data_IF_120714925125
#
_entry.id   IF_120714925125
#
_cell.length_a   1.000
_cell.length_b   1.000
_cell.length_c   1.000
_cell.angle_alpha   90.00
_cell.angle_beta   90.00
_cell.angle_gamma   90.00
#
_symmetry.space_group_name_H-M   'P 1'
#
loop_
_entity.id
_entity.type
_entity.pdbx_description
1 polymer ?
#
# COMPACT_ATOMS: atom_id res chain seq x y z
N UNK A 1 9.87 1.31 -41.77
CA UNK A 1 9.23 2.30 -40.38
C UNK A 1 9.21 3.45 -41.04
N UNK A 2 8.16 3.53 -40.94
CA UNK A 2 8.06 5.28 -41.09
C UNK A 2 8.20 6.42 -40.08
N UNK A 3 9.01 6.79 -40.63
CA UNK A 3 9.53 7.99 -39.41
C UNK A 3 8.21 8.89 -39.22
N UNK A 4 8.19 8.31 -37.31
CA UNK A 4 6.75 9.38 -36.72
C UNK A 4 7.25 10.87 -36.41
N UNK A 5 5.99 11.81 -37.29
CA UNK A 5 6.51 13.18 -37.46
C UNK A 5 5.32 14.05 -36.58
N UNK A 6 5.76 14.88 -36.15
CA UNK A 6 4.59 15.62 -35.35
C UNK A 6 4.39 16.66 -35.49
N UNK A 7 3.22 17.88 -35.33
CA UNK A 7 3.22 19.38 -35.86
C UNK A 7 3.05 19.64 -34.21
N UNK A 8 3.34 21.01 -34.66
CA UNK A 8 3.11 22.11 -33.00
C UNK A 8 1.77 21.79 -32.29
N UNK A 9 0.67 21.08 -33.22
CA UNK A 9 -0.43 21.00 -32.38
C UNK A 9 -0.58 19.18 -31.70
N UNK A 10 0.11 18.58 -32.46
CA UNK A 10 0.15 17.05 -32.15
C UNK A 10 1.25 17.17 -30.62
N UNK A 11 2.41 17.98 -30.77
CA UNK A 11 3.22 17.74 -29.97
C UNK A 11 2.63 18.95 -28.66
N UNK A 12 2.05 19.72 -28.91
CA UNK A 12 1.00 20.13 -27.56
C UNK A 12 -0.53 19.10 -26.91
N UNK A 13 -0.75 18.72 -27.95
CA UNK A 13 -1.57 17.37 -27.04
C UNK A 13 -0.78 16.21 -26.53
N UNK A 14 0.21 15.99 -26.97
CA UNK A 14 1.13 15.07 -25.84
C UNK A 14 1.47 15.70 -25.03
N UNK A 15 1.45 16.85 -25.24
CA UNK A 15 2.19 17.36 -23.86
C UNK A 15 1.07 17.85 -22.89
N UNK A 16 -0.10 17.75 -23.13
CA UNK A 16 -1.45 17.46 -22.26
C UNK A 16 -1.42 16.36 -21.43
N UNK A 17 -1.51 15.55 -22.53
CA UNK A 17 -2.02 13.85 -22.17
C UNK A 17 -0.75 13.29 -20.65
N UNK A 18 0.58 13.86 -21.45
CA UNK A 18 1.33 13.37 -20.37
C UNK A 18 1.69 14.19 -19.32
N UNK A 19 1.28 15.50 -18.75
CA UNK A 19 1.05 15.97 -17.74
C UNK A 19 0.07 16.44 -17.04
N UNK A 20 -1.27 15.29 -17.52
CA UNK A 20 -2.58 15.73 -16.94
C UNK A 20 -2.80 16.57 -16.86
N UNK A 21 -2.59 17.50 -17.48
CA UNK A 21 -3.29 19.01 -17.98
C UNK A 21 -4.86 19.52 -18.74
N UNK A 22 -5.65 19.73 -17.64
CA UNK A 22 -7.05 19.67 -18.00
C UNK A 22 -7.38 20.88 -18.73
N UNK A 23 -6.84 21.49 -19.56
CA UNK A 23 -7.05 22.39 -20.78
C UNK A 23 -8.13 22.37 -21.93
N UNK A 24 -8.83 22.71 -22.05
CA UNK A 24 -10.22 23.53 -22.80
C UNK A 24 -9.22 23.50 -24.33
N UNK A 25 -8.32 24.29 -24.10
CA UNK A 25 -7.23 25.32 -25.26
C UNK A 25 -5.76 24.71 -25.17
N UNK A 26 -5.29 24.45 -26.15
CA UNK A 26 -4.00 24.29 -26.76
C UNK A 26 -2.98 25.52 -27.30
N UNK A 27 -3.49 26.58 -27.53
CA UNK A 27 -2.80 27.49 -28.03
C UNK A 27 -1.76 28.58 -26.90
N UNK A 28 -1.86 28.37 -25.61
CA UNK A 28 -0.70 29.10 -24.85
C UNK A 28 0.40 27.77 -24.61
N UNK A 29 0.05 26.68 -25.08
CA UNK A 29 0.74 25.67 -25.08
C UNK A 29 1.76 25.54 -26.42
N UNK A 30 1.02 25.47 -27.91
CA UNK A 30 1.53 25.90 -29.00
C UNK A 30 2.22 26.94 -29.10
N UNK A 31 1.68 28.27 -28.42
CA UNK A 31 3.26 29.67 -28.66
C UNK A 31 4.52 29.17 -27.70
N UNK A 32 4.59 28.37 -26.75
CA UNK A 32 5.84 27.96 -25.97
C UNK A 32 6.15 27.66 -26.74
N UNK A 33 5.58 26.15 -27.55
CA UNK A 33 6.30 25.15 -28.25
C UNK A 33 7.21 26.38 -29.32
N UNK A 34 6.34 26.81 -30.28
CA UNK A 34 7.25 27.64 -31.21
C UNK A 34 8.06 28.92 -30.91
N UNK A 35 8.15 29.30 -29.33
CA UNK A 35 9.26 29.98 -28.67
C UNK A 35 10.72 29.10 -28.77
N UNK A 36 10.43 28.32 -28.22
CA UNK A 36 11.40 26.72 -28.30
C UNK A 36 11.93 26.65 -29.33
N UNK A 37 11.31 26.18 -30.30
CA UNK A 37 11.54 25.73 -32.09
C UNK A 37 12.37 27.40 -32.32
N UNK A 38 12.54 28.35 -32.25
CA UNK A 38 12.72 29.79 -32.68
C UNK A 38 14.13 30.04 -31.97
N UNK A 39 14.11 29.79 -30.50
CA UNK A 39 15.17 29.87 -29.49
C UNK A 39 16.22 28.84 -30.26
N UNK A 40 15.82 27.68 -29.99
CA UNK A 40 16.96 26.56 -30.14
C UNK A 40 17.21 25.88 -31.52
N UNK A 41 16.54 26.97 -32.42
CA UNK A 41 16.81 26.34 -34.08
C UNK A 41 16.04 25.34 -34.36
N UNK A 42 15.68 24.41 -33.95
CA UNK A 42 14.81 23.51 -34.45
C UNK A 42 14.33 23.29 -36.04
N UNK A 43 15.02 22.78 -36.70
CA UNK A 43 14.49 22.25 -38.51
C UNK A 43 13.08 21.48 -38.34
N UNK A 44 12.32 21.92 -39.42
CA UNK A 44 11.04 21.07 -39.61
C UNK A 44 12.29 19.96 -40.28
N UNK A 45 11.38 18.74 -40.15
CA UNK A 45 12.01 17.29 -41.02
C UNK A 45 10.90 17.15 -42.27
N UNK A 46 9.53 17.52 -42.33
CA UNK A 46 8.93 17.54 -42.61
C UNK A 46 7.67 18.26 -42.79
N UNK A 47 6.39 18.13 -43.69
CA UNK A 47 5.35 19.25 -43.76
C UNK A 47 3.81 17.92 -44.07
N UNK A 48 3.15 18.36 -42.94
CA UNK A 48 1.45 17.63 -43.13
C UNK A 48 0.82 18.60 -42.06
N UNK A 49 -0.81 17.87 -42.53
CA UNK A 49 -1.75 18.57 -42.25
C UNK A 49 -1.72 18.16 -41.02
N UNK A 50 -1.99 19.22 -40.20
CA UNK A 50 -1.95 19.42 -38.33
C UNK A 50 -3.18 18.77 -38.38
N UNK A 51 -4.71 19.05 -38.42
CA UNK A 51 -5.98 18.48 -38.56
C UNK A 51 -6.42 17.81 -39.78
N UNK A 52 -7.33 16.67 -39.79
CA UNK A 52 -7.83 16.36 -40.75
C UNK A 52 -8.88 17.72 -41.67
N UNK A 53 -9.18 18.73 -40.76
CA UNK A 53 -9.63 19.54 -41.70
C UNK A 53 -8.59 20.77 -41.99
N UNK A 54 -7.15 20.58 -41.96
CA UNK A 54 -6.49 22.00 -42.24
C UNK A 54 -6.37 21.90 -43.54
N UNK A 55 -6.56 23.64 -43.85
CA UNK A 55 -6.32 23.76 -45.22
C UNK A 55 -5.21 23.93 -45.78
N UNK A 56 -4.10 24.31 -44.66
CA UNK A 56 -2.74 24.11 -45.36
C UNK A 56 -1.61 23.39 -44.60
N UNK A 57 -0.94 22.78 -44.95
CA UNK A 57 -0.02 21.52 -43.97
C UNK A 57 0.93 22.57 -43.17
N UNK A 58 1.02 21.97 -42.26
CA UNK A 58 1.79 22.38 -41.02
C UNK A 58 3.14 21.83 -41.24
N UNK A 59 4.26 22.81 -40.24
CA UNK A 59 5.90 22.52 -39.87
C UNK A 59 5.91 20.52 -39.51
N UNK A 60 6.53 19.65 -39.61
CA UNK A 60 6.43 18.46 -38.34
C UNK A 60 7.92 18.78 -38.30
N UNK A 61 7.80 18.23 -37.56
CA UNK A 61 9.16 18.00 -36.16
C UNK A 61 9.54 16.32 -35.59
N UNK A 62 10.83 15.70 -35.85
CA UNK A 62 10.59 14.43 -35.18
C UNK A 62 10.33 14.18 -33.57
N UNK A 63 9.90 12.84 -33.74
CA UNK A 63 9.60 12.43 -32.44
C UNK A 63 11.21 12.70 -31.27
N UNK A 64 12.34 12.61 -31.68
CA UNK A 64 13.45 13.07 -30.59
C UNK A 64 13.09 14.56 -30.58
N UNK A 65 13.02 15.31 -31.13
CA UNK A 65 12.61 16.85 -30.65
C UNK A 65 11.47 17.13 -30.79
N UNK A 66 10.12 16.49 -30.36
CA UNK A 66 9.26 16.44 -29.88
C UNK A 66 9.45 16.35 -28.16
N UNK A 67 10.37 15.37 -28.06
CA UNK A 67 10.58 14.58 -26.67
C UNK A 67 11.58 15.59 -26.08
N UNK A 68 12.35 16.33 -26.99
CA UNK A 68 13.53 17.49 -26.47
C UNK A 68 12.21 18.67 -26.19
N UNK A 69 11.64 19.35 -26.86
CA UNK A 69 11.18 20.10 -26.13
C UNK A 69 10.31 20.27 -25.23
N UNK A 70 8.89 18.96 -25.38
CA UNK A 70 8.54 18.67 -23.68
C UNK A 70 9.39 17.99 -22.58
N UNK A 71 10.33 17.43 -22.63
CA UNK A 71 11.17 16.83 -21.02
C UNK A 71 11.76 17.74 -21.18
N UNK A 72 13.14 18.46 -22.29
CA UNK A 72 14.05 19.82 -21.91
C UNK A 72 13.73 20.77 -21.27
N UNK A 73 12.98 21.59 -22.39
CA UNK A 73 12.60 23.03 -22.36
C UNK A 73 10.98 22.76 -22.09
N UNK A 74 10.23 22.61 -21.80
CA UNK A 74 9.00 22.91 -21.41
C UNK A 74 8.48 22.15 -20.27
N UNK A 75 9.39 21.28 -19.65
CA UNK A 75 9.27 20.45 -18.63
C UNK A 75 8.64 21.34 -17.15
N UNK A 76 9.79 22.29 -16.56
CA UNK A 76 8.89 23.18 -15.66
C UNK A 76 7.66 24.13 -15.72
N UNK A 77 7.30 24.52 -17.20
CA UNK A 77 6.36 24.65 -17.32
C UNK A 77 4.98 23.89 -17.37
N UNK A 78 5.33 23.23 -17.85
CA UNK A 78 4.22 21.96 -17.99
C UNK A 78 3.59 21.13 -17.05
N UNK A 79 4.90 21.16 -15.87
CA UNK A 79 5.08 20.80 -14.20
C UNK A 79 4.14 21.84 -13.51
N UNK A 80 4.71 22.98 -13.46
CA UNK A 80 3.79 23.95 -12.84
C UNK A 80 2.34 24.35 -13.23
N UNK A 81 1.83 23.87 -14.47
CA UNK A 81 0.01 23.70 -15.40
C UNK A 81 -0.28 22.22 -14.97
N UNK A 82 0.15 21.10 -14.28
CA UNK A 82 -0.44 19.87 -14.49
C UNK A 82 -1.09 19.70 -13.10
N UNK A 83 -2.79 18.85 -12.98
CA UNK A 83 -3.16 18.63 -11.78
C UNK A 83 -2.73 17.50 -11.51
N UNK A 84 -1.48 16.81 -11.41
CA UNK A 84 -1.40 15.94 -10.57
C UNK A 84 -0.38 16.17 -9.79
N UNK A 85 -0.92 16.03 -8.31
CA UNK A 85 0.38 16.54 -7.58
C UNK A 85 1.72 15.68 -7.26
N UNK A 86 1.40 14.79 -7.83
CA UNK A 86 2.76 13.94 -8.00
C UNK A 86 3.91 14.24 -8.88
N UNK A 87 3.54 14.76 -10.22
CA UNK A 87 3.91 15.87 -11.30
C UNK A 87 4.73 16.51 -10.44
N UNK A 88 3.99 17.65 -9.58
CA UNK A 88 4.48 18.97 -8.89
C UNK A 88 5.74 18.86 -8.08
N UNK A 89 5.79 17.49 -7.52
CA UNK A 89 6.56 17.05 -6.22
C UNK A 89 8.13 16.86 -7.27
N UNK A 90 8.04 16.51 -8.27
CA UNK A 90 9.63 16.44 -9.12
C UNK A 90 10.16 18.00 -8.99
N UNK A 91 11.86 17.96 -9.23
CA UNK A 91 12.63 19.03 -9.49
C UNK A 91 13.04 18.53 -11.20
N UNK A 92 13.28 17.44 -11.72
CA UNK A 92 13.66 17.56 -12.88
C UNK A 92 12.58 16.44 -13.76
N UNK A 93 12.83 16.55 -15.00
CA UNK A 93 12.71 15.60 -15.98
C UNK A 93 13.59 14.37 -15.99
N UNK A 94 14.88 14.10 -15.78
CA UNK A 94 15.69 13.26 -15.55
C UNK A 94 15.18 12.20 -14.38
N UNK A 95 15.34 13.49 -13.21
CA UNK A 95 14.10 12.91 -12.14
C UNK A 95 12.91 11.86 -12.09
N UNK A 96 11.72 12.51 -12.80
CA UNK A 96 10.71 11.80 -13.50
C UNK A 96 10.91 10.61 -14.35
N UNK A 97 12.10 10.33 -14.95
CA UNK A 97 12.06 9.09 -15.81
C UNK A 97 12.77 8.81 -15.08
N UNK A 98 13.98 8.88 -14.42
CA UNK A 98 14.44 7.76 -13.29
C UNK A 98 13.26 6.97 -12.13
N UNK A 99 12.64 7.99 -11.62
CA UNK A 99 12.08 7.47 -11.42
C UNK A 99 10.35 6.43 -11.11
N UNK A 100 10.16 6.93 -13.06
CA UNK A 100 9.38 5.76 -13.72
C UNK A 100 10.46 4.66 -14.27
N UNK A 101 11.23 5.06 -14.41
CA UNK A 101 12.46 3.80 -14.95
C UNK A 101 12.50 2.74 -13.14
N UNK A 102 12.79 2.98 -12.53
CA UNK A 102 12.72 2.70 -11.23
C UNK A 102 11.54 1.57 -10.88
N UNK A 103 10.89 2.48 -10.71
CA UNK A 103 8.92 1.92 -10.97
C UNK A 103 8.96 0.91 -11.45
N UNK A 104 9.19 1.16 -12.85
CA UNK A 104 9.27 -0.24 -13.90
C UNK A 104 10.52 -1.31 -13.71
N UNK A 105 11.23 -1.00 -13.16
CA UNK A 105 12.00 -2.14 -12.52
C UNK A 105 11.70 -2.68 -11.35
N UNK A 106 11.43 -2.24 -10.58
CA UNK A 106 10.75 -2.83 -9.67
C UNK A 106 9.30 -3.08 -9.78
N UNK A 107 8.33 -2.88 -10.84
CA UNK A 107 7.37 -3.88 -11.58
C UNK A 107 7.85 -5.01 -12.36
N UNK A 108 9.12 -4.80 -12.95
CA UNK A 108 9.46 -5.76 -13.86
C UNK A 108 9.81 -7.06 -12.66
N UNK A 109 10.99 -6.43 -11.74
CA UNK A 109 10.88 -7.48 -10.80
C UNK A 109 10.22 -8.23 -9.86
N UNK A 110 8.83 -7.43 -9.75
CA UNK A 110 7.74 -7.70 -9.09
C UNK A 110 7.38 -9.20 -10.11
N UNK A 111 7.25 -9.01 -11.69
CA UNK A 111 6.51 -9.63 -12.40
C UNK A 111 7.38 -11.14 -12.72
N UNK A 112 9.10 -10.81 -12.45
CA UNK A 112 9.88 -11.79 -12.69
C UNK A 112 9.91 -12.73 -11.20
N UNK A 113 9.44 -12.09 -10.45
CA UNK A 113 9.16 -13.20 -9.25
C UNK A 113 7.98 -13.34 -9.13
N UNK A 114 6.98 -13.08 -9.81
CA UNK A 114 5.69 -13.37 -10.00
C UNK A 114 5.87 -14.68 -11.05
N UNK A 115 6.33 -14.33 -12.21
CA UNK A 115 6.47 -15.97 -13.10
C UNK A 115 7.46 -16.83 -12.67
N UNK A 116 8.28 -16.77 -11.55
CA UNK A 116 9.21 -17.78 -10.90
C UNK A 116 8.44 -18.27 -9.85
N UNK A 117 6.97 -17.71 -9.56
CA UNK A 117 6.52 -18.00 -8.38
C UNK A 117 5.44 -18.91 -9.22
N UNK A 118 4.96 -18.76 -10.16
CA UNK A 118 4.05 -19.48 -11.25
C UNK A 118 4.62 -21.04 -11.98
N UNK A 119 6.01 -20.68 -12.41
CA UNK A 119 6.99 -21.06 -12.96
C UNK A 119 7.35 -22.25 -12.36
N UNK A 120 7.76 -22.47 -10.64
CA UNK A 120 7.49 -22.81 -9.85
C UNK A 120 6.36 -23.85 -9.21
N UNK A 121 5.40 -23.28 -9.43
CA UNK A 121 3.86 -23.32 -8.86
C UNK A 121 3.53 -24.66 -10.56
N UNK A 122 4.24 -24.39 -11.16
CA UNK A 122 3.89 -25.49 -12.18
C UNK A 122 4.48 -26.55 -12.43
N UNK A 123 5.89 -26.36 -11.72
CA UNK A 123 6.67 -27.75 -11.48
C UNK A 123 6.56 -28.56 -10.28
N UNK A 124 6.12 -27.54 -9.23
CA UNK A 124 6.32 -28.73 -7.63
C UNK A 124 4.76 -28.45 -6.80
N UNK A 125 4.15 -27.55 -7.04
CA UNK A 125 3.09 -27.71 -6.65
C UNK A 125 3.15 -26.87 -5.05
N UNK A 126 1.94 -26.00 -4.74
CA UNK A 126 1.98 -24.89 -3.88
C UNK A 126 2.49 -25.08 -2.64
N UNK A 127 3.39 -24.03 -2.60
CA UNK A 127 3.67 -22.84 -1.43
C UNK A 127 3.85 -21.81 -1.43
N UNK A 128 3.22 -20.42 -1.26
CA UNK A 128 3.68 -19.59 -0.74
C UNK A 128 4.02 -19.53 0.99
N UNK A 129 5.11 -18.65 1.12
CA UNK A 129 5.50 -18.59 2.44
C UNK A 129 4.59 -17.51 3.31
N UNK A 130 4.08 -18.37 3.87
CA UNK A 130 2.53 -17.12 4.72
C UNK A 130 3.67 -15.98 5.08
N UNK A 131 2.57 -15.19 5.11
CA UNK A 131 3.30 -13.67 5.95
C UNK A 131 3.25 -13.83 7.46
N UNK A 132 4.06 -14.26 8.34
CA UNK A 132 4.37 -14.69 9.74
C UNK A 132 3.54 -13.91 9.81
N UNK A 133 2.92 -14.00 10.86
CA UNK A 133 2.46 -13.12 12.65
C UNK A 133 3.40 -12.72 13.46
N UNK A 134 3.63 -11.47 13.47
CA UNK A 134 4.25 -10.82 14.99
C UNK A 134 3.32 -9.99 15.84
N UNK A 135 4.28 -10.06 16.56
CA UNK A 135 3.54 -9.06 17.82
C UNK A 135 2.78 -8.02 17.06
N UNK A 136 2.96 -7.14 16.34
CA UNK A 136 2.50 -6.24 15.37
C UNK A 136 1.05 -6.04 14.50
N UNK A 137 0.96 -7.70 14.53
CA UNK A 137 0.02 -8.20 13.55
C UNK A 137 -1.69 -7.47 14.26
N UNK A 138 -2.33 -7.18 13.61
CA UNK A 138 -3.67 -6.33 14.07
C UNK A 138 -4.34 -7.71 14.65
N UNK A 139 -4.64 -8.86 14.19
CA UNK A 139 -4.95 -10.07 14.89
C UNK A 139 -4.61 -10.56 16.27
N UNK A 140 -3.20 -10.31 16.27
CA UNK A 140 -2.25 -10.55 17.92
C UNK A 140 -2.76 -9.47 18.49
N UNK A 141 -2.94 -8.45 18.39
CA UNK A 141 -3.01 -6.97 19.14
C UNK A 141 -4.19 -7.01 19.30
N UNK A 142 -5.33 -7.95 18.95
CA UNK A 142 -7.10 -7.77 19.56
C UNK A 142 -7.24 -8.33 19.73
N UNK A 143 -6.55 -10.28 20.20
CA UNK A 143 -6.65 -10.94 20.88
C UNK A 143 -5.94 -10.74 22.16
N UNK A 144 -4.52 -10.73 21.86
CA UNK A 144 -3.92 -9.86 23.37
C UNK A 144 -4.84 -8.77 24.22
N UNK A 145 -4.96 -7.82 24.07
CA UNK A 145 -6.14 -7.38 24.49
C UNK A 145 -7.61 -7.77 24.95
N UNK A 146 -7.91 -8.72 24.19
CA UNK A 146 -8.69 -9.53 25.06
C UNK A 146 -8.32 -10.29 26.36
N UNK A 147 -7.65 -11.50 25.85
CA UNK A 147 -6.89 -12.18 26.79
C UNK A 147 -6.48 -11.50 28.39
N UNK A 148 -5.93 -9.98 28.06
CA UNK A 148 -5.34 -9.07 29.40
C UNK A 148 -6.85 -8.46 29.84
N UNK A 149 -7.88 -7.98 28.94
CA UNK A 149 -8.76 -7.68 29.91
C UNK A 149 -9.70 -8.91 30.38
N UNK A 150 -9.61 -9.95 29.89
CA UNK A 150 -10.11 -11.46 30.57
C UNK A 150 -9.45 -11.53 32.07
N UNK A 151 -8.16 -11.89 32.05
CA UNK A 151 -6.89 -12.13 33.18
C UNK A 151 -7.36 -11.04 34.01
N UNK A 152 -7.69 -9.65 34.03
CA UNK A 152 -7.59 -8.62 35.00
C UNK A 152 -9.62 -8.67 35.43
N UNK A 153 -10.25 -9.09 34.69
CA UNK A 153 -11.44 -9.49 34.70
C UNK A 153 -11.66 -10.46 35.95
N UNK A 154 -11.07 -11.49 35.78
CA UNK A 154 -10.61 -12.59 36.62
C UNK A 154 -10.08 -11.98 37.92
N UNK A 155 -9.16 -11.55 37.83
CA UNK A 155 -8.47 -11.12 39.29
C UNK A 155 -9.45 -10.11 39.85
N UNK A 156 -9.93 -9.56 39.60
CA UNK A 156 -10.79 -8.13 40.20
C UNK A 156 -12.35 -8.34 40.30
N UNK A 157 -13.06 -9.62 39.59
CA UNK A 157 -14.51 -9.96 39.83
C UNK A 157 -14.63 -11.29 40.30
N UNK A 158 -13.32 -12.08 40.40
CA UNK A 158 -13.27 -13.80 41.07
C UNK A 158 -12.98 -13.53 42.40
N UNK A 159 -14.44 -12.96 42.89
CA UNK A 159 -14.35 -13.99 44.30
C UNK A 159 -16.10 -14.57 44.46
N UNK A 160 -16.28 -16.06 44.30
CA UNK A 160 -17.22 -16.92 44.75
C UNK A 160 -18.71 -16.22 44.68
N UNK A 161 -18.89 -15.77 44.18
CA UNK A 161 -20.31 -14.71 44.69
C UNK A 161 -21.11 -14.99 43.34
N UNK A 162 -22.60 -14.97 43.70
CA UNK A 162 -23.83 -14.95 42.50
C UNK A 162 -23.47 -13.72 41.31
N UNK A 163 -23.21 -14.04 40.53
CA UNK A 163 -22.83 -13.34 38.72
C UNK A 163 -24.04 -11.95 38.83
N UNK A 164 -24.88 -12.43 39.60
CA UNK A 164 -25.75 -11.50 39.16
C UNK A 164 -26.17 -10.74 40.26
N UNK A 165 -25.17 -10.54 41.46
CA UNK A 165 -25.23 -9.66 42.35
C UNK A 165 -25.11 -8.14 42.09
N UNK A 166 -26.15 -7.31 42.31
CA UNK A 166 -26.20 -5.79 42.58
C UNK A 166 -24.49 -5.15 42.48
N UNK A 167 -23.69 -6.08 43.07
CA UNK A 167 -22.50 -5.24 43.47
C UNK A 167 -21.24 -5.45 42.56
N UNK A 168 -22.00 -7.61 42.07
CA UNK A 168 -20.74 -7.88 41.30
C UNK A 168 -20.91 -6.95 39.42
N UNK A 169 -22.08 -6.55 39.39
CA UNK A 169 -22.68 -5.20 38.36
C UNK A 169 -22.25 -4.47 38.48
N UNK A 170 -21.93 -3.71 39.50
CA UNK A 170 -21.26 -2.19 39.54
C UNK A 170 -19.84 -2.27 39.57
N UNK A 171 -19.01 -3.22 40.15
CA UNK A 171 -17.95 -3.54 40.12
C UNK A 171 -17.21 -3.89 38.61
N UNK A 172 -18.21 -4.51 37.72
CA UNK A 172 -18.33 -4.95 36.29
C UNK A 172 -17.91 -3.90 35.61
N UNK A 173 -19.38 -3.20 36.00
CA UNK A 173 -19.52 -1.55 35.18
C UNK A 173 -18.11 -0.34 35.61
N UNK A 174 -17.76 -0.35 36.90
CA UNK A 174 -16.63 0.09 36.98
C UNK A 174 -15.39 -0.21 36.90
N UNK A 175 -15.23 -1.20 36.27
CA UNK A 175 -14.02 -1.56 35.89
C UNK A 175 -14.30 -1.56 34.10
N UNK A 176 -15.44 -1.89 33.32
CA UNK A 176 -15.11 -1.59 32.23
C UNK A 176 -14.70 -0.32 31.71
N UNK A 177 -15.25 0.83 32.72
CA UNK A 177 -14.91 2.01 32.47
C UNK A 177 -13.25 2.33 32.52
N UNK A 178 -12.53 1.91 33.49
CA UNK A 178 -11.22 1.84 33.69
C UNK A 178 -10.35 0.94 32.62
N UNK A 179 -10.79 0.60 31.94
CA UNK A 179 -10.78 -0.69 31.01
C UNK A 179 -10.81 -0.02 29.53
N UNK A 180 -11.83 1.05 29.68
CA UNK A 180 -11.47 1.95 28.14
C UNK A 180 -10.10 2.33 27.88
N UNK A 181 -9.37 2.95 28.32
CA UNK A 181 -7.78 3.35 28.44
C UNK A 181 -6.90 2.23 28.11
N UNK A 182 -6.72 1.75 26.88
CA UNK A 182 -5.70 0.74 26.55
C UNK A 182 -4.47 1.15 27.35
N UNK A 183 -3.80 2.18 27.68
CA UNK A 183 -2.86 2.74 28.71
C UNK A 183 -2.69 2.55 29.97
N UNK A 184 -4.23 2.79 30.62
CA UNK A 184 -4.09 2.11 31.84
C UNK A 184 -4.51 0.65 31.79
N UNK A 185 -4.95 0.09 30.94
CA UNK A 185 -5.51 -1.64 31.29
C UNK A 185 -4.09 -1.85 31.44
N UNK A 186 -3.04 -1.88 30.27
CA UNK A 186 -2.09 -2.63 29.86
C UNK A 186 -0.92 -2.38 31.33
N UNK A 187 -0.76 -1.11 31.48
CA UNK A 187 -0.14 -0.97 32.77
C UNK A 187 -0.53 -1.71 34.20
N UNK A 188 -1.96 -1.60 34.06
CA UNK A 188 -2.62 -2.30 35.41
C UNK A 188 -1.98 -3.95 35.22
N UNK A 189 -2.20 -4.27 34.01
CA UNK A 189 -1.83 -5.63 33.83
C UNK A 189 -0.50 -6.02 33.81
N UNK A 190 0.58 -5.13 33.23
CA UNK A 190 2.07 -5.16 33.37
C UNK A 190 2.69 -5.00 34.93
N UNK A 191 1.65 -4.66 35.91
CA UNK A 191 2.08 -4.81 37.27
C UNK A 191 1.66 -6.15 38.18
N UNK A 192 0.73 -6.90 37.53
CA UNK A 192 0.04 -8.38 38.28
C UNK A 192 0.49 -8.98 37.36
N UNK A 193 0.90 -9.57 36.16
CA UNK A 193 0.50 -10.34 35.20
C UNK A 193 2.05 -10.55 34.32
N UNK A 194 2.96 -11.37 33.93
CA UNK A 194 3.20 -11.58 33.00
C UNK A 194 2.80 -12.47 31.80
N UNK A 195 3.26 -11.85 30.32
CA UNK A 195 2.34 -12.44 29.15
C UNK A 195 3.77 -13.11 28.31
N UNK A 196 3.59 -14.53 27.78
CA UNK A 196 4.19 -15.13 27.50
C UNK A 196 4.50 -14.61 25.59
N UNK A 197 4.60 -13.76 25.52
CA UNK A 197 4.18 -13.31 24.03
C UNK A 197 4.52 -14.12 22.86
N UNK A 198 6.08 -14.53 22.94
CA UNK A 198 6.48 -15.05 21.63
C UNK A 198 5.88 -16.49 22.01
N UNK A 199 5.28 -17.24 22.78
CA UNK A 199 4.65 -18.34 22.62
C UNK A 199 3.13 -18.48 21.87
N UNK A 200 2.27 -17.43 22.19
CA UNK A 200 1.11 -16.96 22.12
C UNK A 200 1.32 -16.33 20.07
N UNK A 201 2.40 -15.76 19.83
CA UNK A 201 2.75 -15.41 18.60
C UNK A 201 2.55 -16.62 17.64
N UNK A 202 3.36 -17.41 18.08
CA UNK A 202 4.42 -18.75 17.68
C UNK A 202 2.84 -19.54 17.45
N UNK A 203 2.17 -19.43 18.13
CA UNK A 203 0.64 -20.48 18.59
C UNK A 203 -0.20 -19.69 17.62
N UNK A 204 -0.67 -18.03 17.54
CA UNK A 204 -1.76 -17.43 16.82
C UNK A 204 -1.25 -17.70 15.18
N UNK A 205 0.41 -17.94 15.03
CA UNK A 205 0.81 -17.95 13.51
C UNK A 205 0.90 -19.19 13.16
N UNK A 206 0.34 -20.88 13.92
CA UNK A 206 0.28 -21.99 13.56
C UNK A 206 -1.05 -22.15 13.54
N UNK A 207 -2.25 -21.35 14.23
CA UNK A 207 -3.66 -21.13 13.56
C UNK A 207 -4.03 -20.63 12.63
N UNK A 208 -3.45 -19.06 12.48
CA UNK A 208 -3.27 -18.97 11.25
C UNK A 208 -2.97 -19.85 9.72
N UNK A 209 -1.72 -20.66 10.12
CA UNK A 209 -1.80 -21.81 9.03
C UNK A 209 -2.74 -22.54 8.56
N UNK A 210 -3.25 -22.82 9.81
CA UNK A 210 -4.34 -23.85 9.80
C UNK A 210 -5.63 -23.54 9.08
N UNK A 211 -6.20 -22.40 9.72
CA UNK A 211 -7.34 -21.82 9.40
C UNK A 211 -7.40 -21.76 8.15
N UNK A 212 -5.99 -21.21 7.09
CA UNK A 212 -6.33 -20.88 5.81
C UNK A 212 -5.96 -22.05 5.36
N UNK A 213 -5.79 -22.89 5.64
CA UNK A 213 -5.14 -24.26 4.53
C UNK A 213 -5.93 -25.17 4.80
N UNK A 214 -6.71 -25.47 5.89
CA UNK A 214 -7.52 -26.46 6.21
C UNK A 214 -9.23 -26.07 5.43
N UNK A 215 -9.09 -25.73 3.99
CA UNK A 215 -10.77 -25.89 3.34
C UNK A 215 -10.83 -27.16 3.12
N UNK A 216 -12.07 -28.19 4.01
CA UNK A 216 -13.10 -28.69 3.75
C UNK A 216 -12.61 -29.82 4.28
N UNK A 217 -11.20 -30.27 4.95
CA UNK A 217 -11.09 -31.28 5.92
C UNK A 217 -11.60 -31.43 7.46
N UNK A 218 -11.83 -32.37 8.55
CA UNK A 218 -12.11 -32.59 9.81
C UNK A 218 -10.96 -31.63 10.59
N UNK A 219 -10.72 -31.26 11.48
CA UNK A 219 -9.72 -30.36 12.17
C UNK A 219 -9.37 -31.91 13.19
N UNK A 220 -7.64 -32.29 13.05
CA UNK A 220 -7.32 -33.29 13.62
C UNK A 220 -7.37 -32.65 15.36
N UNK A 221 -6.77 -34.10 16.00
CA UNK A 221 -6.61 -33.71 17.72
C UNK A 221 -5.82 -32.53 17.49
N UNK A 222 -4.96 -32.31 17.09
CA UNK A 222 -3.92 -31.44 17.86
C UNK A 222 -4.37 -29.50 16.80
N UNK A 223 -4.80 -29.97 15.94
CA UNK A 223 -5.57 -28.79 15.30
C UNK A 223 -6.43 -28.36 16.84
N UNK A 224 -7.51 -28.83 16.63
CA UNK A 224 -8.32 -28.34 18.35
C UNK A 224 -7.44 -28.57 19.44
N UNK A 225 -6.67 -29.32 19.82
CA UNK A 225 -5.77 -28.33 21.06
C UNK A 225 -4.96 -27.17 20.72
N UNK A 226 -4.51 -26.89 19.65
CA UNK A 226 -4.24 -25.58 19.63
C UNK A 226 -5.14 -24.49 19.41
N UNK A 227 -6.97 -24.32 18.95
CA UNK A 227 -7.50 -23.68 18.92
C UNK A 227 -7.86 -23.85 20.93
N UNK A 228 -8.14 -24.69 21.16
CA UNK A 228 -8.36 -24.89 22.78
C UNK A 228 -7.14 -24.37 23.64
N UNK A 229 -6.05 -24.08 23.56
CA UNK A 229 -5.11 -23.35 23.93
C UNK A 229 -5.29 -22.00 23.81
N UNK A 230 -5.19 -21.46 22.41
CA UNK A 230 -5.19 -20.16 22.07
C UNK A 230 -6.75 -19.12 23.00
N UNK A 231 -7.52 -20.22 22.84
CA UNK A 231 -8.95 -19.59 23.56
C UNK A 231 -8.96 -19.19 24.94
N UNK A 232 -8.03 -19.42 25.42
CA UNK A 232 -7.69 -19.50 27.09
C UNK A 232 -7.01 -18.75 27.74
N UNK A 233 -6.72 -17.79 28.09
CA UNK A 233 -5.79 -16.44 28.32
C UNK A 233 -5.10 -17.01 29.59
N UNK A 234 -5.36 -18.15 30.28
CA UNK A 234 -4.20 -18.91 31.53
C UNK A 234 -2.93 -19.63 30.74
N UNK A 235 -3.24 -19.63 29.56
CA UNK A 235 -2.26 -20.58 28.95
C UNK A 235 -0.84 -19.70 28.52
N UNK A 236 -1.47 -18.25 28.08
CA UNK A 236 -0.13 -17.27 27.79
C UNK A 236 0.18 -16.13 28.72
N UNK A 237 -0.39 -16.38 30.31
CA UNK A 237 -0.52 -15.12 31.11
C UNK A 237 -0.45 -15.87 32.46
N UNK A 238 1.12 -15.39 33.67
CA UNK A 238 1.15 -15.93 34.69
C UNK A 238 0.82 -14.34 35.54
N UNK A 239 0.76 -15.44 36.82
CA UNK A 239 0.40 -14.13 37.86
C UNK A 239 2.25 -13.64 38.56
N UNK A 240 2.56 -12.58 38.79
CA UNK A 240 3.92 -12.01 38.78
C UNK A 240 3.72 -12.53 40.51
N UNK A 241 4.53 -13.23 40.83
CA UNK A 241 5.01 -14.08 42.35
C UNK A 241 6.07 -12.57 42.88
N UNK A 242 4.89 -12.26 44.05
CA UNK A 242 5.80 -10.92 44.79
C UNK A 242 6.82 -12.30 45.44
#
# INVERSE_FOLDING_TARGET
>A
MEKKCYTVLEIAQRGKEKFEIDLKDTRALEKQIRLVIRRENIQPIDKKKSTPRARNDANAYSEADKDRILDDFLFDYLRNMSNNEAVKKFKSSAEYQKMADEANEKYLEELERWMQEEAYRANYGNFPEQEKLTEYSEEVKKEKDRMVREALFSSYISSEGDLESVETLSKAAYLSQVFVSQFVTERLFSELFDFEMDEFVRDADKSNYIAQNSIGGDFGVEEMKLFDKLSNWRNYVSLKRE
#
